data_IF_822476163646
#
_entry.id   IF_822476163646
#
_cell.length_a   1.000
_cell.length_b   1.000
_cell.length_c   1.000
_cell.angle_alpha   90.00
_cell.angle_beta   90.00
_cell.angle_gamma   90.00
#
_symmetry.space_group_name_H-M   'P 1'
#
loop_
_entity.id
_entity.type
_entity.pdbx_description
1 polymer ?
#
# COMPACT_ATOMS: atom_id res chain seq x y z
N UNK A 1 30.45 14.14 38.38
CA UNK A 1 29.43 13.17 38.19
C UNK A 1 28.76 13.44 36.95
N UNK A 2 29.08 12.59 35.81
CA UNK A 2 29.00 13.10 34.46
C UNK A 2 27.41 12.74 34.28
N UNK A 3 26.46 13.86 34.46
CA UNK A 3 25.12 13.54 33.93
C UNK A 3 24.91 12.45 32.45
N UNK A 4 24.70 11.02 32.76
CA UNK A 4 24.26 10.45 31.91
C UNK A 4 22.70 10.89 31.13
N UNK A 5 22.90 11.71 29.81
CA UNK A 5 21.87 12.12 29.11
C UNK A 5 21.17 10.77 28.83
N UNK A 6 19.73 10.52 29.71
CA UNK A 6 18.90 9.24 29.27
C UNK A 6 18.70 10.00 27.86
N UNK A 7 19.31 8.81 26.67
CA UNK A 7 19.19 9.08 25.60
C UNK A 7 17.23 9.04 24.87
N UNK A 8 16.80 9.42 25.41
CA UNK A 8 15.26 9.91 25.18
C UNK A 8 15.16 9.71 23.81
N UNK A 9 14.68 8.35 23.42
CA UNK A 9 14.37 7.71 22.36
C UNK A 9 13.41 8.66 21.34
N UNK A 10 13.50 9.20 20.15
CA UNK A 10 12.86 9.88 19.35
C UNK A 10 11.27 9.46 19.39
N UNK A 11 10.45 10.11 19.50
CA UNK A 11 9.15 10.11 19.56
C UNK A 11 8.21 9.13 18.21
N UNK A 12 9.02 9.87 17.13
CA UNK A 12 8.83 9.16 16.13
C UNK A 12 9.16 7.61 15.67
N UNK A 13 10.35 7.43 16.10
CA UNK A 13 11.17 6.11 16.06
C UNK A 13 10.47 5.03 17.33
N UNK A 14 10.03 5.90 18.10
CA UNK A 14 9.44 4.94 19.54
C UNK A 14 7.99 4.70 19.01
N UNK A 15 7.88 5.61 18.55
CA UNK A 15 5.96 5.15 17.68
C UNK A 15 6.28 4.19 16.57
N UNK A 16 7.71 3.79 15.92
CA UNK A 16 7.78 2.47 15.30
C UNK A 16 7.61 1.30 15.64
N UNK A 17 8.39 1.24 16.64
CA UNK A 17 8.36 0.05 17.36
C UNK A 17 7.22 -0.40 18.42
N UNK A 18 6.72 0.68 18.70
CA UNK A 18 5.16 0.43 19.40
C UNK A 18 4.80 -0.21 17.85
N UNK A 19 4.15 -0.19 16.84
CA UNK A 19 3.91 -0.45 15.53
C UNK A 19 4.19 -2.20 15.58
N UNK A 20 5.46 -1.99 15.67
CA UNK A 20 6.18 -3.61 15.52
C UNK A 20 5.60 -4.32 16.67
N UNK A 21 5.01 -3.87 17.83
CA UNK A 21 4.44 -4.49 18.52
C UNK A 21 2.96 -5.40 18.17
N UNK A 22 2.39 -4.47 16.70
CA UNK A 22 0.93 -5.14 16.12
C UNK A 22 1.19 -6.18 15.28
N UNK A 23 2.55 -6.24 14.50
CA UNK A 23 3.30 -7.38 13.46
C UNK A 23 3.51 -8.22 14.83
N UNK A 24 3.98 -8.36 16.02
CA UNK A 24 4.35 -9.34 16.85
C UNK A 24 2.77 -10.04 17.21
N UNK A 25 1.81 -9.76 17.08
CA UNK A 25 0.55 -9.88 17.45
C UNK A 25 -0.08 -10.89 16.19
N UNK A 26 0.50 -10.51 14.92
CA UNK A 26 0.39 -11.30 13.53
C UNK A 26 1.23 -12.44 13.52
N UNK A 27 2.48 -12.35 14.62
CA UNK A 27 3.74 -13.34 14.24
C UNK A 27 3.40 -14.66 15.48
N UNK A 28 2.27 -14.28 16.88
CA UNK A 28 2.12 -15.42 17.67
C UNK A 28 1.18 -16.13 17.33
N UNK A 29 1.54 -17.63 17.23
CA UNK A 29 1.00 -18.66 16.90
C UNK A 29 -0.08 -19.42 18.15
N UNK A 30 -0.06 -18.17 19.04
CA UNK A 30 -1.40 -18.31 19.89
C UNK A 30 -2.62 -17.58 19.24
N UNK A 31 -2.22 -16.90 18.46
CA UNK A 31 -3.59 -15.85 18.33
C UNK A 31 -4.09 -16.50 16.60
N UNK A 32 -5.86 -16.82 17.11
CA UNK A 32 -5.82 -17.42 15.41
C UNK A 32 -5.63 -17.10 14.32
N UNK A 33 -5.60 -18.01 13.00
CA UNK A 33 -4.93 -17.79 11.85
C UNK A 33 -5.59 -16.56 11.28
N UNK A 34 -6.84 -16.40 11.07
CA UNK A 34 -7.23 -14.94 10.45
C UNK A 34 -7.22 -13.73 11.28
N UNK A 35 -7.15 -14.26 12.59
CA UNK A 35 -6.66 -12.75 13.23
C UNK A 35 -5.33 -12.13 13.15
N UNK A 36 -4.50 -13.37 13.12
CA UNK A 36 -3.03 -12.42 12.62
C UNK A 36 -3.12 -12.34 10.80
N UNK A 37 -3.54 -12.45 10.65
CA UNK A 37 -3.99 -11.51 8.88
C UNK A 37 -4.73 -10.18 9.18
N UNK A 38 -5.39 -10.23 10.52
CA UNK A 38 -6.02 -9.07 10.94
C UNK A 38 -5.24 -7.95 11.57
N UNK A 39 -4.07 -8.74 12.07
CA UNK A 39 -2.90 -8.06 12.42
C UNK A 39 -2.18 -7.36 11.53
N UNK A 40 -1.81 -8.29 10.48
CA UNK A 40 -1.11 -7.31 9.43
C UNK A 40 -2.25 -6.26 9.02
N UNK A 41 -3.24 -6.22 8.73
CA UNK A 41 -4.24 -5.49 8.39
C UNK A 41 -4.39 -4.05 9.53
N UNK A 42 -4.27 -4.14 10.32
CA UNK A 42 -3.66 -3.05 11.52
C UNK A 42 -2.29 -2.64 11.28
N UNK A 43 -1.55 -3.09 11.56
CA UNK A 43 0.00 -2.55 11.01
C UNK A 43 0.22 -1.85 9.59
N UNK A 44 -0.40 -2.23 8.99
CA UNK A 44 -0.53 -1.67 7.81
C UNK A 44 -1.42 -0.21 7.87
N UNK A 45 -3.01 -0.28 8.29
CA UNK A 45 -3.12 0.93 8.89
C UNK A 45 -2.30 1.74 9.34
N UNK A 46 -2.10 1.20 10.41
CA UNK A 46 -1.28 2.39 11.46
C UNK A 46 -0.03 3.15 10.51
N UNK A 47 0.85 2.39 9.87
CA UNK A 47 1.88 2.73 9.21
C UNK A 47 1.52 3.76 7.85
N UNK A 48 0.32 3.25 7.46
CA UNK A 48 -0.16 4.55 6.92
C UNK A 48 -0.57 5.39 7.25
N UNK A 49 -1.15 5.58 8.22
CA UNK A 49 -1.28 7.32 9.15
C UNK A 49 -0.32 7.84 9.62
N UNK A 50 0.51 7.31 9.98
CA UNK A 50 1.76 7.73 10.57
C UNK A 50 3.00 8.32 9.16
N UNK A 51 2.47 7.53 8.22
CA UNK A 51 2.97 8.15 6.83
C UNK A 51 2.12 9.98 6.39
N UNK A 52 1.08 9.66 6.63
CA UNK A 52 0.18 10.67 6.59
C UNK A 52 0.19 11.61 7.62
N UNK A 53 0.57 12.03 8.53
CA UNK A 53 0.47 12.37 9.83
C UNK A 53 1.83 13.06 10.48
N UNK A 54 2.51 11.92 10.30
CA UNK A 54 3.84 12.30 11.19
C UNK A 54 5.49 12.88 10.28
N UNK A 55 5.05 12.11 9.21
CA UNK A 55 6.53 12.22 8.24
C UNK A 55 6.16 13.53 7.72
N UNK A 56 5.75 14.05 7.46
CA UNK A 56 4.84 15.47 6.74
C UNK A 56 5.69 16.77 7.52
N UNK A 57 5.26 16.15 8.94
CA UNK A 57 5.44 17.45 9.76
C UNK A 57 7.17 17.52 10.22
N UNK A 58 7.93 16.28 9.75
CA UNK A 58 9.49 16.12 10.35
C UNK A 58 9.82 16.61 8.77
N UNK A 59 9.18 16.65 8.01
CA UNK A 59 9.72 17.20 6.02
C UNK A 59 9.78 18.47 6.46
N UNK A 60 8.69 19.57 6.41
CA UNK A 60 9.01 20.70 6.78
C UNK A 60 9.70 20.98 7.74
N UNK A 61 9.71 20.22 8.72
CA UNK A 61 11.00 20.98 9.80
C UNK A 61 12.19 20.99 9.14
N UNK A 62 12.60 20.06 8.16
CA UNK A 62 14.03 20.02 7.10
C UNK A 62 14.31 21.04 6.46
N UNK A 63 13.05 21.58 5.73
CA UNK A 63 13.00 22.81 5.09
C UNK A 63 13.15 24.49 6.11
N UNK A 64 13.04 24.68 7.06
CA UNK A 64 13.14 24.90 7.96
C UNK A 64 14.60 24.93 8.57
N UNK A 65 15.64 25.96 7.53
CA UNK A 65 17.29 25.73 8.05
C UNK A 65 18.17 25.93 9.10
N UNK A 66 19.33 25.20 9.27
CA UNK A 66 20.07 25.23 10.42
C UNK A 66 19.48 25.30 12.08
N UNK A 67 18.55 26.35 12.70
CA UNK A 67 17.72 26.44 13.31
C UNK A 67 16.90 25.88 13.99
N UNK A 68 16.78 24.34 12.90
CA UNK A 68 15.75 23.34 13.75
C UNK A 68 16.40 22.47 14.57
N UNK A 69 17.95 22.18 14.36
CA UNK A 69 18.68 21.47 14.81
C UNK A 69 19.02 22.27 16.60
N UNK A 70 18.96 23.33 16.52
CA UNK A 70 19.14 24.54 17.55
C UNK A 70 17.67 24.49 18.94
N UNK A 71 16.69 24.37 17.51
CA UNK A 71 15.52 24.13 18.41
C UNK A 71 15.02 22.98 19.06
N UNK A 72 14.48 21.67 17.94
CA UNK A 72 14.67 20.04 18.75
C UNK A 72 15.49 19.46 19.13
N UNK A 73 17.15 19.74 18.99
CA UNK A 73 18.11 18.86 19.50
C UNK A 73 18.24 17.41 19.16
N UNK A 74 17.92 17.66 17.73
CA UNK A 74 18.06 16.58 16.50
C UNK A 74 17.80 17.06 15.54
N UNK A 75 18.38 16.12 14.16
CA UNK A 75 18.30 16.35 12.96
C UNK A 75 17.09 16.21 12.33
N UNK A 76 15.90 16.79 11.48
CA UNK A 76 15.06 15.91 11.04
C UNK A 76 15.24 15.23 9.70
N UNK A 77 16.47 15.10 8.89
CA UNK A 77 16.67 14.58 7.78
C UNK A 77 17.25 13.65 8.20
N UNK A 78 18.15 13.00 9.16
CA UNK A 78 18.66 11.94 9.70
C UNK A 78 17.66 11.33 10.75
N UNK A 79 16.02 11.64 10.94
CA UNK A 79 15.63 10.44 11.61
C UNK A 79 14.36 10.30 10.50
N UNK A 80 14.28 11.25 9.13
CA UNK A 80 13.51 10.45 8.02
C UNK A 80 14.36 9.84 7.82
N UNK A 81 16.06 9.45 7.02
CA UNK A 81 16.40 8.06 6.81
C UNK A 81 16.42 7.19 7.71
N UNK A 82 16.20 7.18 8.69
CA UNK A 82 15.97 5.77 9.74
C UNK A 82 14.48 5.45 10.05
N UNK A 83 13.57 6.46 9.76
CA UNK A 83 12.23 6.19 9.52
C UNK A 83 12.35 5.24 8.40
N UNK A 84 12.91 5.69 7.04
CA UNK A 84 12.72 4.80 5.88
C UNK A 84 13.35 3.34 6.69
N UNK A 85 14.56 3.32 6.89
CA UNK A 85 15.61 1.91 7.26
C UNK A 85 14.71 1.04 8.14
N UNK A 86 13.96 1.67 9.08
CA UNK A 86 13.19 0.87 10.02
C UNK A 86 12.14 0.32 8.85
N UNK A 87 11.83 0.90 8.48
CA UNK A 87 10.04 0.66 8.09
C UNK A 87 9.97 -0.37 6.74
N UNK A 88 11.28 0.04 5.82
CA UNK A 88 11.80 -1.16 5.08
C UNK A 88 12.55 -2.55 5.59
N UNK A 89 12.70 -2.17 6.80
CA UNK A 89 12.83 -3.99 7.75
C UNK A 89 11.36 -4.21 7.99
N UNK A 90 10.60 -4.05 8.71
CA UNK A 90 9.48 -3.90 9.11
C UNK A 90 8.84 -4.49 7.92
N UNK A 91 8.56 -4.04 6.74
CA UNK A 91 8.18 -4.33 5.72
C UNK A 91 8.61 -5.84 5.29
N UNK A 92 10.19 -6.06 5.10
CA UNK A 92 10.92 -7.12 5.09
C UNK A 92 10.23 -8.41 5.89
N UNK A 93 9.98 -8.27 6.94
CA UNK A 93 9.32 -8.94 8.22
C UNK A 93 7.86 -9.22 7.86
N UNK A 94 7.64 -8.18 7.43
CA UNK A 94 5.74 -8.43 7.23
C UNK A 94 5.39 -9.57 5.96
N UNK A 95 6.17 -9.46 5.11
CA UNK A 95 6.16 -10.18 3.64
C UNK A 95 6.70 -11.35 3.65
N UNK A 96 7.47 -11.37 4.52
CA UNK A 96 8.15 -13.22 5.45
C UNK A 96 6.86 -13.37 6.39
N UNK A 97 6.49 -13.05 7.15
CA UNK A 97 5.24 -13.39 8.01
C UNK A 97 3.75 -13.36 6.77
N UNK A 98 3.60 -12.90 5.77
CA UNK A 98 2.47 -12.95 5.55
C UNK A 98 2.67 -14.28 4.28
N UNK A 99 3.62 -14.42 3.45
CA UNK A 99 3.66 -14.93 2.20
C UNK A 99 4.45 -16.69 3.00
N UNK A 100 5.47 -16.37 3.82
CA UNK A 100 6.35 -17.55 3.98
C UNK A 100 5.65 -18.52 4.96
N UNK A 101 4.63 -17.97 6.02
CA UNK A 101 4.10 -18.50 7.50
C UNK A 101 2.77 -18.65 7.30
N UNK A 102 1.84 -17.34 7.11
CA UNK A 102 0.62 -17.39 6.94
C UNK A 102 -0.51 -18.00 6.38
N UNK A 103 0.47 -17.60 4.86
CA UNK A 103 -0.30 -18.18 3.12
C UNK A 103 0.17 -20.05 3.81
N UNK A 104 1.02 -20.38 4.01
CA UNK A 104 1.28 -21.67 4.22
C UNK A 104 0.50 -22.01 5.13
N UNK A 105 -0.25 -21.77 6.50
CA UNK A 105 -0.78 -22.10 7.55
C UNK A 105 -1.90 -22.15 6.78
N UNK A 106 -2.81 -21.48 6.04
CA UNK A 106 -4.05 -21.12 5.69
C UNK A 106 -4.03 -22.82 4.57
N UNK A 107 -2.77 -22.99 3.56
CA UNK A 107 -2.86 -24.31 2.80
C UNK A 107 -2.83 -25.36 3.70
N UNK A 108 -2.32 -25.37 5.15
CA UNK A 108 -2.82 -26.70 6.12
C UNK A 108 -3.98 -26.97 6.03
N UNK A 109 -4.78 -25.47 6.51
CA UNK A 109 -6.66 -25.60 6.94
C UNK A 109 -7.26 -25.34 5.48
N UNK A 110 -6.83 -26.15 4.56
CA UNK A 110 -7.04 -26.15 2.95
C UNK A 110 -7.91 -25.13 2.51
N UNK A 111 -7.23 -23.52 2.51
CA UNK A 111 -8.08 -22.23 2.23
C UNK A 111 -6.58 -21.78 1.09
N UNK A 112 -6.94 -21.48 -0.14
CA UNK A 112 -5.87 -21.37 -1.00
C UNK A 112 -6.10 -19.80 -1.46
N UNK A 113 -5.37 -18.63 -0.96
CA UNK A 113 -5.19 -17.66 -1.78
C UNK A 113 -4.50 -17.85 -2.94
N UNK A 114 -5.56 -17.40 -4.08
CA UNK A 114 -4.71 -17.96 -5.37
C UNK A 114 -4.66 -16.23 -6.52
N UNK A 115 -4.29 -16.69 -7.62
CA UNK A 115 -4.24 -15.58 -7.82
C UNK A 115 -4.42 -15.95 -9.89
N UNK A 116 -4.34 -15.27 -10.98
CA UNK A 116 -4.82 -14.75 -12.19
C UNK A 116 -4.53 -16.37 -12.64
N UNK A 117 -3.35 -16.68 -12.37
CA UNK A 117 -2.36 -17.78 -13.21
C UNK A 117 -2.44 -19.18 -12.82
N UNK A 118 -3.73 -19.18 -11.71
CA UNK A 118 -4.20 -20.00 -10.79
C UNK A 118 -5.08 -21.04 -11.18
N UNK A 119 -6.17 -20.05 -11.59
CA UNK A 119 -7.45 -20.64 -12.41
C UNK A 119 -7.51 -21.47 -12.65
N UNK A 120 -8.66 -22.42 -12.48
CA UNK A 120 -9.15 -23.63 -13.38
C UNK A 120 -9.83 -23.53 -14.24
N UNK A 121 -10.38 -23.74 -15.38
CA UNK A 121 -11.59 -23.28 -16.33
C UNK A 121 -12.72 -23.01 -15.28
N UNK A 122 -13.14 -23.64 -14.71
CA UNK A 122 -14.84 -23.47 -13.69
C UNK A 122 -14.44 -22.30 -13.03
N UNK A 123 -13.59 -21.90 -12.46
CA UNK A 123 -13.27 -20.49 -11.64
C UNK A 123 -12.88 -19.72 -12.68
N UNK A 124 -12.46 -19.59 -13.59
CA UNK A 124 -11.67 -18.53 -14.83
C UNK A 124 -13.07 -17.92 -15.13
N UNK A 125 -14.59 -19.28 -15.48
CA UNK A 125 -15.91 -18.92 -16.08
C UNK A 125 -16.46 -18.25 -14.87
N UNK A 126 -15.98 -18.39 -13.54
CA UNK A 126 -17.01 -17.62 -12.32
C UNK A 126 -16.18 -16.62 -12.35
N UNK A 127 -15.23 -16.24 -12.72
CA UNK A 127 -14.21 -15.09 -12.28
C UNK A 127 -14.86 -13.77 -13.45
N UNK A 128 -14.66 -14.53 -14.92
CA UNK A 128 -15.53 -13.56 -16.10
C UNK A 128 -17.16 -13.23 -15.75
N UNK A 129 -17.48 -14.36 -15.41
CA UNK A 129 -19.15 -13.58 -15.07
C UNK A 129 -18.63 -12.43 -13.75
N UNK A 130 -18.43 -12.54 -12.40
CA UNK A 130 -18.08 -11.92 -12.18
C UNK A 130 -17.79 -10.50 -12.23
N UNK A 131 -16.68 -10.61 -13.13
CA UNK A 131 -16.24 -9.38 -13.81
C UNK A 131 -17.14 -8.92 -14.59
N UNK A 132 -18.00 -9.32 -15.44
CA UNK A 132 -18.59 -8.70 -16.43
C UNK A 132 -20.24 -8.43 -15.58
N UNK A 133 -20.59 -9.03 -14.81
CA UNK A 133 -21.62 -8.60 -14.40
C UNK A 133 -21.15 -7.50 -13.14
N UNK A 134 -20.17 -7.23 -11.77
CA UNK A 134 -20.53 -6.50 -11.21
C UNK A 134 -19.21 -5.81 -11.20
N UNK A 135 -17.95 -5.91 -11.48
CA UNK A 135 -16.61 -5.18 -11.67
C UNK A 135 -16.73 -4.34 -12.89
N UNK A 136 -16.88 -4.87 -14.04
CA UNK A 136 -16.63 -4.43 -15.36
C UNK A 136 -17.43 -2.97 -15.22
N UNK A 137 -18.84 -2.88 -14.75
CA UNK A 137 -19.04 -1.05 -14.96
C UNK A 137 -18.33 -0.18 -13.89
N UNK A 138 -17.64 -0.64 -12.99
CA UNK A 138 -16.98 0.35 -12.07
C UNK A 138 -15.40 0.27 -12.26
N UNK A 139 -15.25 -0.29 -13.51
CA UNK A 139 -13.62 0.40 -13.91
C UNK A 139 -13.76 1.36 -14.97
N UNK A 140 -12.73 2.38 -14.41
CA UNK A 140 -12.59 3.44 -15.59
C UNK A 140 -10.95 3.43 -15.36
N UNK A 141 -10.52 2.67 -16.73
CA UNK A 141 -9.16 2.74 -17.39
C UNK A 141 -9.18 4.54 -17.70
N UNK A 142 -7.92 4.80 -17.26
CA UNK A 142 -7.28 6.31 -18.09
C UNK A 142 -6.28 6.29 -18.57
N UNK A 143 -6.16 6.48 -20.32
CA UNK A 143 -4.93 6.60 -20.87
C UNK A 143 -4.29 7.59 -20.34
N UNK A 144 -2.94 7.38 -20.05
CA UNK A 144 -2.03 8.19 -20.17
C UNK A 144 -1.74 8.71 -21.56
N UNK A 145 -1.08 10.06 -21.60
CA UNK A 145 -1.06 11.02 -22.98
C UNK A 145 0.11 12.10 -22.26
N UNK A 146 1.16 11.72 -23.19
CA UNK A 146 2.50 12.81 -22.23
C UNK A 146 1.99 14.05 -22.99
N UNK A 147 1.41 14.49 -23.80
CA UNK A 147 0.56 15.66 -24.43
C UNK A 147 -0.34 16.40 -22.79
N UNK A 148 -0.63 15.64 -21.94
CA UNK A 148 -1.60 16.13 -20.69
C UNK A 148 -0.78 15.92 -19.51
N UNK A 149 -1.02 16.53 -18.78
CA UNK A 149 -0.78 16.67 -17.35
C UNK A 149 -1.21 14.71 -16.75
N UNK A 150 -0.39 14.49 -15.60
CA UNK A 150 -0.77 13.43 -15.42
C UNK A 150 -1.90 13.37 -13.77
N UNK A 151 -2.47 11.93 -14.33
CA UNK A 151 -4.05 12.18 -13.51
C UNK A 151 -3.64 12.13 -12.00
N UNK A 152 -4.56 13.07 -11.73
CA UNK A 152 -4.43 13.37 -10.02
C UNK A 152 -4.67 11.75 -8.76
N UNK A 153 -3.72 11.29 -8.55
CA UNK A 153 -4.12 9.82 -7.87
C UNK A 153 -4.81 10.43 -6.44
N UNK A 154 -5.91 9.70 -5.77
CA UNK A 154 -6.62 9.82 -4.89
C UNK A 154 -5.45 9.34 -3.59
N UNK A 155 -5.65 10.26 -2.36
CA UNK A 155 -4.85 9.51 -0.77
C UNK A 155 -4.59 7.89 -0.70
N UNK A 156 -4.18 7.34 -0.36
CA UNK A 156 -4.47 5.93 -0.49
C UNK A 156 -5.18 4.76 -0.69
N UNK A 157 -5.37 5.32 -2.30
CA UNK A 157 -6.18 4.12 -3.39
C UNK A 157 -5.37 3.73 -3.65
N UNK A 158 -5.63 2.48 -4.18
CA UNK A 158 -4.41 1.67 -5.18
C UNK A 158 -5.08 2.14 -7.18
N UNK A 159 -3.87 1.73 -7.18
CA UNK A 159 -4.38 2.11 -8.64
C UNK A 159 -3.11 0.69 -9.44
N UNK A 160 -3.34 0.23 -10.64
CA UNK A 160 -3.11 -0.34 -11.38
C UNK A 160 -1.81 0.78 -12.09
N UNK A 161 -1.21 0.56 -12.64
CA UNK A 161 -0.08 1.23 -13.61
C UNK A 161 -0.07 -0.04 -14.55
N UNK A 162 -0.72 0.26 -15.76
CA UNK A 162 -1.18 -0.64 -16.80
C UNK A 162 0.19 -0.49 -18.28
N UNK A 163 0.71 -1.39 -18.78
CA UNK A 163 1.33 -1.48 -19.59
C UNK A 163 1.22 -2.19 -20.83
N UNK A 164 0.73 -1.18 -22.10
CA UNK A 164 0.30 -2.31 -23.26
C UNK A 164 2.00 -1.57 -24.71
N UNK A 165 2.65 -2.70 -24.93
CA UNK A 165 3.38 -2.72 -25.29
C UNK A 165 3.30 -3.39 -27.03
N UNK A 166 3.71 -2.53 -28.22
CA UNK A 166 3.45 -3.49 -29.78
C UNK A 166 4.44 -3.34 -30.07
N UNK A 167 5.28 -4.72 -30.54
CA UNK A 167 6.73 -4.50 -31.02
C UNK A 167 7.23 -3.95 -32.03
N UNK A 168 5.92 -4.29 -33.02
CA UNK A 168 6.07 -4.62 -34.37
C UNK A 168 6.70 -2.98 -34.92
N UNK A 169 6.31 -1.86 -34.54
CA UNK A 169 6.22 -0.04 -34.42
C UNK A 169 7.11 0.48 -33.93
N UNK A 170 8.76 0.35 -33.88
CA UNK A 170 9.30 1.65 -32.47
C UNK A 170 8.36 1.14 -31.44
N UNK A 171 8.35 -0.02 -30.78
CA UNK A 171 8.06 0.05 -29.31
C UNK A 171 7.12 1.23 -28.95
N UNK A 172 5.80 1.51 -29.72
CA UNK A 172 4.74 1.99 -29.27
C UNK A 172 4.50 1.28 -28.15
N UNK A 173 4.81 2.34 -26.81
CA UNK A 173 3.92 1.72 -25.50
C UNK A 173 3.41 2.66 -24.92
N UNK A 174 1.94 2.34 -24.16
CA UNK A 174 1.28 2.90 -23.75
C UNK A 174 1.15 2.80 -22.62
N UNK A 175 0.33 3.84 -21.56
CA UNK A 175 0.22 3.89 -20.15
C UNK A 175 -1.02 3.48 -20.12
N UNK A 176 -1.93 2.83 -18.94
CA UNK A 176 -3.25 3.62 -18.37
C UNK A 176 -2.92 3.28 -16.81
N UNK A 177 -3.70 3.86 -16.52
CA UNK A 177 -3.66 4.14 -15.21
C UNK A 177 -5.54 3.37 -14.55
N UNK A 178 -5.41 2.84 -13.51
CA UNK A 178 -6.70 2.50 -13.66
C UNK A 178 -7.02 2.07 -11.78
N UNK A 179 -7.51 2.88 -10.76
CA UNK A 179 -8.16 2.69 -9.74
C UNK A 179 -9.23 1.60 -9.33
N UNK A 180 -8.56 0.46 -8.24
CA UNK A 180 -8.95 -0.18 -7.99
C UNK A 180 -10.12 -0.31 -6.86
N UNK A 181 -11.72 -0.69 -7.00
CA UNK A 181 -12.79 -0.25 -6.54
C UNK A 181 -12.86 -1.11 -5.44
N UNK A 182 -12.01 -0.49 -4.45
CA UNK A 182 -12.34 -1.41 -2.98
C UNK A 182 -13.37 -1.16 -2.33
N UNK A 183 -13.84 0.18 -2.87
CA UNK A 183 -14.54 0.90 -1.63
C UNK A 183 -16.05 0.25 -1.77
N UNK A 184 -16.67 -0.14 -3.33
CA UNK A 184 -18.01 -0.05 -3.45
C UNK A 184 -17.98 -1.81 -3.65
N UNK A 185 -16.50 -2.56 -3.70
CA UNK A 185 -17.04 -4.09 -4.20
C UNK A 185 -15.43 -4.24 -3.04
N UNK A 186 -16.19 -5.65 -2.51
CA UNK A 186 -15.32 -6.59 -1.42
C UNK A 186 -14.17 -7.00 -2.39
N UNK A 187 -12.75 -6.74 -1.53
CA UNK A 187 -11.77 -6.99 -2.11
C UNK A 187 -11.12 -8.91 -2.20
N UNK A 188 -12.07 -9.36 -1.48
CA UNK A 188 -11.72 -10.86 -1.15
C UNK A 188 -13.08 -11.69 -1.83
N UNK A 189 -12.60 -12.11 -2.87
CA UNK A 189 -13.92 -13.00 -3.85
C UNK A 189 -13.81 -14.65 -3.60
N UNK A 190 -14.69 -15.21 -2.64
CA UNK A 190 -14.84 -16.66 -2.54
C UNK A 190 -14.99 -17.01 -4.16
N UNK A 191 -14.30 -17.79 -4.25
CA UNK A 191 -14.26 -19.09 -5.50
C UNK A 191 -15.36 -20.41 -5.06
N UNK A 192 -15.76 -20.61 -6.12
CA UNK A 192 -16.33 -22.00 -5.69
C UNK A 192 -15.60 -23.54 -5.27
N UNK A 193 -16.17 -23.74 -4.12
CA UNK A 193 -14.96 -24.77 -3.84
C UNK A 193 -14.70 -26.37 -4.96
N UNK A 194 -13.58 -27.10 -4.29
CA UNK A 194 -13.68 -28.30 -4.90
C UNK A 194 -12.89 -29.01 -3.85
N UNK A 195 -13.44 -30.27 -4.09
CA UNK A 195 -12.71 -31.58 -3.23
C UNK A 195 -12.50 -30.87 -1.34
N UNK A 196 -13.29 -30.10 -0.92
CA UNK A 196 -13.23 -29.57 0.63
C UNK A 196 -11.85 -28.50 0.25
N UNK A 197 -11.76 -28.16 -0.96
CA UNK A 197 -10.59 -26.83 -1.06
C UNK A 197 -11.25 -25.99 -0.89
N UNK A 198 -10.90 -24.73 -0.43
CA UNK A 198 -11.28 -23.42 -0.27
C UNK A 198 -10.69 -22.56 -1.09
N UNK A 199 -11.17 -21.54 -2.06
CA UNK A 199 -10.57 -20.76 -2.87
C UNK A 199 -10.89 -19.66 -2.69
N UNK A 200 -9.47 -17.85 -2.56
CA UNK A 200 -10.07 -17.02 -2.48
C UNK A 200 -8.96 -15.91 -3.35
N UNK A 201 -9.69 -15.76 -4.21
CA UNK A 201 -9.05 -14.91 -5.27
C UNK A 201 -9.21 -13.39 -4.56
N UNK A 202 -8.19 -11.92 -5.22
CA UNK A 202 -8.40 -11.06 -4.75
C UNK A 202 -8.77 -9.93 -6.09
N UNK A 203 -9.66 -8.93 -5.55
CA UNK A 203 -10.52 -8.12 -6.63
C UNK A 203 -9.13 -7.62 -7.68
N UNK A 204 -8.06 -7.52 -7.09
CA UNK A 204 -6.62 -6.71 -7.75
C UNK A 204 -6.41 -8.10 -8.83
N UNK A 205 -6.58 -9.67 -8.42
CA UNK A 205 -6.56 -10.51 -9.52
C UNK A 205 -7.31 -10.77 -10.78
N UNK A 206 -8.76 -10.70 -10.35
CA UNK A 206 -9.54 -10.46 -11.19
C UNK A 206 -9.15 -9.73 -12.23
N UNK A 207 -8.95 -8.18 -11.98
CA UNK A 207 -8.97 -7.02 -12.47
C UNK A 207 -7.63 -7.76 -13.65
N UNK A 208 -6.55 -8.00 -12.84
CA UNK A 208 -5.54 -8.72 -13.77
C UNK A 208 -5.80 -9.88 -14.96
N UNK A 209 -6.75 -10.79 -14.62
CA UNK A 209 -6.67 -12.17 -15.60
C UNK A 209 -8.28 -11.57 -16.58
N UNK A 210 -8.68 -10.37 -16.03
CA UNK A 210 -9.20 -9.56 -17.37
C UNK A 210 -9.05 -8.39 -18.09
N UNK A 211 -7.91 -8.11 -18.29
CA UNK A 211 -7.39 -6.95 -18.77
C UNK A 211 -7.39 -6.90 -20.27
N UNK A 212 -7.48 -8.29 -20.78
CA UNK A 212 -7.64 -8.14 -22.25
C UNK A 212 -9.00 -8.17 -22.74
N UNK A 213 -10.17 -7.99 -21.73
CA UNK A 213 -11.70 -7.28 -21.56
C UNK A 213 -11.51 -6.07 -21.31
N UNK A 214 -11.10 -5.62 -20.53
CA UNK A 214 -10.66 -4.23 -19.98
C UNK A 214 -10.06 -3.11 -21.64
N UNK A 215 -8.99 -4.08 -22.17
CA UNK A 215 -8.22 -2.99 -22.97
C UNK A 215 -7.96 -3.48 -24.77
N UNK A 216 -9.63 -4.38 -24.94
CA UNK A 216 -9.99 -5.13 -25.96
C UNK A 216 -9.85 -3.97 -26.86
N UNK A 217 -9.88 -3.09 -27.18
CA UNK A 217 -10.37 -1.67 -28.48
C UNK A 217 -8.76 -1.50 -28.49
N UNK A 218 -7.72 -1.73 -27.92
CA UNK A 218 -6.46 -1.61 -28.04
C UNK A 218 -5.45 -2.28 -28.87
N UNK A 219 -4.78 -2.24 -29.72
CA UNK A 219 -3.73 -3.18 -30.51
C UNK A 219 -2.67 -3.00 -29.63
N UNK A 220 -1.41 -3.97 -29.34
CA UNK A 220 -0.75 -4.69 -28.44
C UNK A 220 -0.63 -6.48 -28.26
N UNK A 221 0.65 -6.42 -28.29
CA UNK A 221 1.33 -7.82 -28.13
C UNK A 221 1.44 -8.30 -26.65
N UNK A 222 1.69 -7.50 -25.77
CA UNK A 222 1.92 -7.56 -24.39
C UNK A 222 0.76 -6.57 -23.56
N UNK A 223 0.56 -7.61 -21.99
CA UNK A 223 -0.48 -5.77 -21.09
C UNK A 223 0.27 -6.68 -19.49
N UNK A 224 0.58 -5.73 -19.24
CA UNK A 224 0.93 -5.89 -17.62
C UNK A 224 0.93 -4.77 -16.68
N UNK A 225 0.15 -4.94 -15.67
CA UNK A 225 -0.32 -4.13 -14.77
C UNK A 225 0.80 -4.57 -13.38
N UNK A 226 1.19 -3.40 -12.94
CA UNK A 226 1.73 -3.24 -11.54
C UNK A 226 0.69 -2.21 -10.15
N UNK A 227 0.56 -2.86 -9.39
CA UNK A 227 0.17 -2.11 -8.24
C UNK A 227 0.67 -0.63 -7.75
N UNK A 228 0.13 0.29 -7.30
CA UNK A 228 0.90 1.73 -7.24
C UNK A 228 -0.07 2.29 -5.94
N UNK A 229 0.31 2.29 -4.91
CA UNK A 229 -0.49 3.30 -3.88
C UNK A 229 0.32 4.69 -3.40
N UNK A 230 -0.22 5.61 -3.41
CA UNK A 230 0.32 7.28 -2.81
C UNK A 230 -0.02 8.15 -1.83
N UNK A 231 0.60 7.82 -0.92
CA UNK A 231 0.05 8.61 0.29
C UNK A 231 0.73 10.15 -0.02
N UNK A 232 -0.24 11.01 0.69
CA UNK A 232 0.01 12.74 0.41
C UNK A 232 -0.63 12.79 1.91
N UNK A 233 0.34 14.04 1.91
CA UNK A 233 0.11 14.67 3.78
C UNK A 233 -1.40 15.02 4.21
N UNK A 234 -1.90 15.22 4.83
CA UNK A 234 -2.84 15.32 5.49
C UNK A 234 -2.69 16.85 5.86
N UNK A 235 -3.79 17.60 5.42
CA UNK A 235 -3.76 19.02 6.39
C UNK A 235 -3.62 18.96 7.61
N UNK A 236 -3.10 20.29 8.27
CA UNK A 236 -2.42 19.81 9.39
C UNK A 236 -3.91 19.93 10.41
N UNK A 237 -3.72 19.25 11.09
CA UNK A 237 -4.13 18.89 12.76
C UNK A 237 -3.22 19.08 13.51
N UNK A 238 -2.92 20.05 14.12
CA UNK A 238 -1.75 20.48 15.15
C UNK A 238 -2.24 19.94 16.48
N UNK A 239 -1.57 19.23 17.17
CA UNK A 239 -1.22 18.46 18.89
C UNK A 239 -1.53 19.67 19.60
N UNK A 240 -2.65 20.37 20.04
CA UNK A 240 -2.74 20.92 21.55
C UNK A 240 -1.31 21.12 22.18
N UNK A 241 -0.67 20.19 22.28
CA UNK A 241 1.00 20.06 22.74
C UNK A 241 2.07 21.15 22.18
N UNK A 242 1.57 21.78 21.57
CA UNK A 242 3.33 21.98 20.31
C UNK A 242 3.07 23.79 20.62
N UNK A 243 4.91 24.38 20.80
CA UNK A 243 4.92 25.22 21.13
C UNK A 243 4.42 26.80 20.24
N UNK A 244 4.20 27.25 20.87
CA UNK A 244 3.72 28.88 20.10
C UNK A 244 4.90 29.41 18.80
N UNK A 245 6.16 28.98 18.91
CA UNK A 245 7.22 29.96 17.80
C UNK A 245 7.32 28.47 16.95
N UNK A 246 6.82 27.30 17.57
CA UNK A 246 6.40 26.09 16.34
C UNK A 246 5.40 26.41 15.31
N UNK A 247 4.64 27.10 16.14
CA UNK A 247 2.86 27.30 15.09
C UNK A 247 3.53 28.67 14.01
N UNK A 248 4.32 29.22 14.94
CA UNK A 248 4.28 30.52 14.24
C UNK A 248 5.40 30.31 12.54
N UNK A 249 6.28 29.31 13.22
CA UNK A 249 7.56 28.83 12.04
C UNK A 249 6.97 27.85 10.75
N UNK A 250 5.48 27.16 11.15
CA UNK A 250 4.94 26.41 10.17
C UNK A 250 4.23 27.08 9.62
N UNK A 251 3.29 28.21 10.04
CA UNK A 251 2.32 29.24 9.95
C UNK A 251 2.93 29.60 8.60
N UNK A 252 3.73 30.37 8.76
CA UNK A 252 4.93 30.67 7.42
C UNK A 252 4.98 30.34 6.04
N UNK A 253 5.18 28.98 6.40
CA UNK A 253 5.47 27.83 5.01
C UNK A 253 4.00 27.46 4.78
N UNK A 254 3.09 27.74 5.41
CA UNK A 254 1.38 26.94 4.71
C UNK A 254 1.09 27.57 4.17
N UNK A 255 1.56 29.01 3.67
CA UNK A 255 0.50 29.96 3.03
C UNK A 255 0.22 29.87 1.35
N UNK A 256 0.96 28.89 0.72
CA UNK A 256 1.04 28.68 -0.45
C UNK A 256 0.25 27.31 -1.08
N UNK A 257 -0.60 25.98 -0.74
CA UNK A 257 -0.70 25.14 -0.99
C UNK A 257 -2.12 24.36 -0.89
N UNK A 258 -2.80 24.51 -2.06
CA UNK A 258 -4.41 23.80 -1.56
C UNK A 258 -4.53 22.08 -1.65
N UNK A 259 -3.73 21.59 -2.08
CA UNK A 259 -3.28 20.46 -1.96
C UNK A 259 -2.01 19.90 -1.19
N UNK A 260 -2.13 18.07 -0.51
CA UNK A 260 -0.56 17.54 0.02
C UNK A 260 0.14 17.46 -1.18
N UNK A 261 1.31 17.42 -0.73
CA UNK A 261 2.42 17.03 -1.46
C UNK A 261 2.76 15.19 -1.40
N UNK A 262 3.05 14.63 -2.61
CA UNK A 262 2.92 13.29 -2.10
C UNK A 262 4.50 13.08 -1.24
N UNK A 263 4.24 11.91 -0.42
CA UNK A 263 4.92 11.64 0.48
C UNK A 263 5.71 10.06 0.56
N UNK A 264 5.02 9.35 0.07
CA UNK A 264 5.48 8.09 0.33
C UNK A 264 4.84 7.24 -1.34
N UNK A 265 5.51 6.75 -2.03
CA UNK A 265 4.91 5.71 -3.17
C UNK A 265 5.19 4.99 -2.83
N UNK A 266 4.63 3.46 -2.64
CA UNK A 266 4.71 2.21 -2.52
C UNK A 266 3.87 1.62 -3.83
N UNK A 267 4.65 1.14 -4.18
CA UNK A 267 5.26 0.32 -5.69
C UNK A 267 5.24 -1.39 -5.67
N UNK A 268 4.70 -1.71 -6.19
CA UNK A 268 5.06 -3.23 -6.75
C UNK A 268 6.64 -3.65 -6.81
N UNK A 269 7.26 -4.63 -6.09
CA UNK A 269 8.82 -5.02 -5.95
C UNK A 269 9.15 -5.63 -7.59
N UNK A 270 8.28 -6.42 -8.14
CA UNK A 270 8.29 -7.01 -9.21
C UNK A 270 7.74 -5.44 -10.83
N UNK A 271 7.74 -4.37 -10.10
CA UNK A 271 7.13 -3.07 -11.32
C UNK A 271 8.85 -3.35 -12.25
N UNK A 272 8.48 -3.21 -13.75
CA UNK A 272 10.04 -3.09 -14.90
C UNK A 272 10.44 -1.45 -14.32
N UNK A 273 11.81 -1.82 -14.36
CA UNK A 273 12.67 0.26 -13.88
C UNK A 273 12.20 1.24 -14.84
N UNK A 274 11.23 1.04 -16.29
CA UNK A 274 11.24 1.82 -16.86
C UNK A 274 9.60 1.95 -16.77
N UNK A 275 8.82 1.65 -16.15
CA UNK A 275 7.26 2.01 -15.46
C UNK A 275 8.30 2.83 -14.49
N UNK A 276 8.62 1.96 -13.61
CA UNK A 276 9.27 2.88 -11.76
C UNK A 276 9.57 4.73 -12.91
N UNK A 277 10.53 4.82 -13.66
CA UNK A 277 10.97 5.60 -13.99
C UNK A 277 10.20 6.89 -14.24
N UNK A 278 9.28 5.66 -15.22
CA UNK A 278 8.01 7.12 -15.68
C UNK A 278 6.85 7.70 -14.69
N UNK A 279 6.68 6.45 -13.66
CA UNK A 279 6.23 7.21 -12.44
C UNK A 279 6.92 8.56 -11.55
N UNK A 280 7.93 8.04 -11.44
CA UNK A 280 8.81 9.01 -10.71
C UNK A 280 9.02 9.99 -11.57
N UNK A 281 9.34 10.52 -12.49
CA UNK A 281 9.05 11.76 -13.58
C UNK A 281 8.02 12.01 -13.43
N UNK A 282 6.32 11.47 -13.80
CA UNK A 282 5.33 11.98 -13.67
C UNK A 282 4.85 12.21 -12.34
N UNK A 283 5.21 12.39 -11.43
CA UNK A 283 4.99 12.55 -10.10
C UNK A 283 5.72 13.37 -9.34
N UNK A 284 7.19 13.76 -9.63
CA UNK A 284 8.01 14.73 -9.32
C UNK A 284 8.69 14.25 -7.80
N UNK A 285 9.04 12.76 -7.97
CA UNK A 285 9.42 11.93 -6.37
C UNK A 285 10.70 12.08 -6.17
N UNK A 286 10.97 12.04 -4.67
CA UNK A 286 12.29 12.04 -4.44
C UNK A 286 12.52 10.59 -3.98
N UNK A 287 13.83 9.98 -4.09
CA UNK A 287 14.04 8.64 -4.33
C UNK A 287 13.43 8.38 -2.49
N UNK A 288 13.37 8.77 -1.45
CA UNK A 288 13.61 8.82 -0.14
C UNK A 288 11.66 8.87 -0.25
N UNK A 289 10.63 8.94 -0.91
CA UNK A 289 9.92 8.98 -1.18
C UNK A 289 9.46 7.13 -1.79
N UNK A 290 9.98 6.49 -2.22
CA UNK A 290 9.91 5.46 -2.96
C UNK A 290 10.43 4.61 -1.72
N UNK A 291 9.38 3.43 -1.96
CA UNK A 291 9.12 2.36 -1.03
C UNK A 291 8.50 1.29 -1.81
N UNK A 292 9.39 -0.40 -2.04
CA UNK A 292 9.26 -1.31 -2.67
C UNK A 292 8.20 -1.86 -1.78
N UNK A 293 7.00 -2.58 -2.19
CA UNK A 293 5.90 -3.62 -1.19
C UNK A 293 5.57 -4.79 -2.00
N UNK A 294 4.55 -5.27 -1.99
CA UNK A 294 4.27 -6.60 -2.37
C UNK A 294 4.10 -6.61 -3.38
N UNK A 295 3.05 -7.41 -4.17
CA UNK A 295 2.49 -7.62 -5.02
C UNK A 295 0.83 -6.49 -4.94
N UNK A 296 0.45 -6.90 -3.56
CA UNK A 296 -0.93 -6.24 -3.28
C UNK A 296 -0.64 -5.59 -1.95
N UNK A 297 -1.19 -4.10 -2.57
CA UNK A 297 -0.76 -2.94 -1.64
C UNK A 297 -2.45 -2.80 -0.82
N UNK A 298 -2.08 -1.86 -0.24
CA UNK A 298 -3.50 -1.60 1.16
C UNK A 298 -3.87 -2.30 1.78
N UNK A 299 -3.03 -3.00 2.77
CA UNK A 299 -2.76 -4.52 3.19
C UNK A 299 -4.11 -4.32 4.66
N UNK A 300 -4.49 -2.80 4.99
CA UNK A 300 -5.78 -2.67 5.50
C UNK A 300 -7.27 -3.10 4.92
N UNK A 301 -7.23 -3.40 3.87
CA UNK A 301 -8.61 -3.96 3.42
C UNK A 301 -8.51 -5.65 4.10
N UNK A 302 -7.26 -6.25 4.31
CA UNK A 302 -7.30 -7.85 4.85
C UNK A 302 -8.03 -7.80 6.07
N UNK A 303 -8.74 -6.58 7.17
CA UNK A 303 -9.49 -6.49 8.07
C UNK A 303 -10.19 -7.10 8.06
N UNK A 304 -10.81 -7.19 6.52
CA UNK A 304 -12.00 -8.14 6.00
C UNK A 304 -11.49 -9.35 5.58
N UNK A 305 -10.93 -10.18 5.34
CA UNK A 305 -10.58 -11.17 5.33
C UNK A 305 -11.70 -11.90 5.72
N UNK A 306 -12.09 -12.98 5.05
CA UNK A 306 -12.77 -13.89 4.88
C UNK A 306 -12.58 -14.86 5.59
N UNK A 307 -13.82 -15.38 6.75
CA UNK A 307 -13.02 -17.54 7.37
C UNK A 307 -14.22 -17.77 6.38
N UNK A 308 -13.77 -18.74 5.75
CA UNK A 308 -14.32 -20.04 5.14
C UNK A 308 -14.06 -20.88 5.97
N UNK A 309 -13.07 -21.03 6.77
CA UNK A 309 -12.40 -21.93 7.36
C UNK A 309 -13.45 -22.60 8.89
N UNK A 310 -12.73 -22.74 9.67
CA UNK A 310 -13.44 -23.55 10.87
C UNK A 310 -13.65 -22.13 11.98
N UNK A 311 -14.65 -22.29 13.13
CA UNK A 311 -14.97 -20.95 13.28
C UNK A 311 -13.05 -20.50 14.61
N UNK A 312 -13.06 -21.77 14.61
CA UNK A 312 -11.39 -21.23 15.55
C UNK A 312 -10.31 -20.74 14.94
N UNK A 313 -10.39 -20.53 13.86
CA UNK A 313 -9.48 -19.42 13.20
C UNK A 313 -9.86 -17.65 13.46
N UNK A 314 -10.94 -17.55 13.98
CA UNK A 314 -10.98 -16.58 14.24
C UNK A 314 -11.26 -16.58 15.97
N UNK A 315 -11.12 -15.44 16.27
CA UNK A 315 -11.90 -15.07 18.53
C UNK A 315 -13.00 -15.55 18.41
N UNK A 316 -13.50 -16.48 19.18
CA UNK A 316 -15.00 -16.37 20.02
C UNK A 316 -15.52 -14.96 19.53
N UNK A 317 -16.65 -14.54 19.11
CA UNK A 317 -17.12 -13.39 19.86
C UNK A 317 -17.63 -13.40 20.80
N UNK A 318 -17.63 -12.44 21.74
CA UNK A 318 -18.34 -12.44 22.74
C UNK A 318 -20.22 -12.14 22.56
N UNK A 319 -20.79 -12.68 23.25
CA UNK A 319 -22.25 -12.14 22.98
C UNK A 319 -22.83 -11.06 23.07
#
# INVERSE_FOLDING_TARGET
>A
MSKQKTLLNNREISWLYFNERVLQEAADKKVPLIERIRFLAIFSSNLDEFYRVRVPTLSRLTNVNTKAKEIFGYNPKKIIKQIKNIVVKQERRFNHLYEDEIVKELVQEKIFIINEYQLNVARGEFVKKYFKDKLLPTLVPIMLDDSKPFPELKDRAIYFLVKLTKKNQQEKVRYSLMEIPTKSLERFIVLPETNNLKFIILLDDVIRYCLDNIYFIFDYETIEAYSIQLTRDAELELDRDVSEKFIDTLTKSLQKRKKGRPMRLLYDNNMPLDMLTFLVDKLDLDSDALIPGNRYHNFKDFISFPNVGRPELEYQKDP
#
